data_IF_269309764899
#
_entry.id   IF_269309764899
#
_cell.length_a   1.000
_cell.length_b   1.000
_cell.length_c   1.000
_cell.angle_alpha   90.00
_cell.angle_beta   90.00
_cell.angle_gamma   90.00
#
_symmetry.space_group_name_H-M   'P 1'
#
loop_
_entity.id
_entity.type
_entity.pdbx_description
1 polymer ?
#
# COMPACT_ATOMS: atom_id res chain seq x y z
N UNK A 1 2.61 29.76 5.98
CA UNK A 1 2.32 28.68 4.96
C UNK A 1 3.36 28.01 4.70
N UNK A 2 4.23 28.58 4.20
CA UNK A 2 5.09 27.91 3.14
C UNK A 2 6.61 27.19 4.18
N UNK A 3 6.54 27.66 5.05
CA UNK A 3 7.14 27.21 6.72
C UNK A 3 6.73 26.15 6.70
N UNK A 4 6.01 26.08 7.02
CA UNK A 4 4.97 24.59 7.51
C UNK A 4 5.35 23.48 6.49
N UNK A 5 5.26 23.95 5.29
CA UNK A 5 5.47 22.75 4.43
C UNK A 5 6.95 22.19 3.98
N UNK A 6 7.68 23.33 4.45
CA UNK A 6 9.14 23.16 3.96
C UNK A 6 9.55 22.03 5.42
N UNK A 7 8.96 22.89 6.92
CA UNK A 7 9.26 21.57 8.08
C UNK A 7 8.83 20.24 7.57
N UNK A 8 7.53 20.15 7.06
CA UNK A 8 6.89 18.96 6.73
C UNK A 8 7.61 17.88 5.66
N UNK A 9 8.16 18.78 4.92
CA UNK A 9 9.27 17.87 4.01
C UNK A 9 10.52 17.68 4.61
N UNK A 10 11.12 18.25 5.09
CA UNK A 10 12.15 18.21 5.94
C UNK A 10 11.88 17.06 6.90
N UNK A 11 11.25 17.12 8.20
CA UNK A 11 10.36 15.82 8.64
C UNK A 11 10.20 14.55 7.98
N UNK A 12 9.41 14.43 6.76
CA UNK A 12 9.51 13.45 5.94
C UNK A 12 10.70 12.82 5.36
N UNK A 13 11.66 13.57 4.60
CA UNK A 13 12.90 13.19 4.39
C UNK A 13 13.72 12.71 5.63
N UNK A 14 13.94 12.94 6.52
CA UNK A 14 14.05 12.86 8.29
C UNK A 14 13.74 11.25 8.75
N UNK A 15 12.21 11.08 8.40
CA UNK A 15 11.57 9.76 8.99
C UNK A 15 12.15 8.47 7.88
N UNK A 16 12.14 9.14 6.36
CA UNK A 16 12.59 8.11 5.41
C UNK A 16 14.09 7.86 5.68
N UNK A 17 14.95 8.99 6.05
CA UNK A 17 16.65 8.53 6.01
C UNK A 17 16.63 7.85 7.77
N UNK A 18 16.40 8.17 8.79
CA UNK A 18 16.53 7.22 9.73
C UNK A 18 15.55 5.95 10.25
N UNK A 19 14.44 6.08 9.94
CA UNK A 19 13.78 4.27 10.01
C UNK A 19 14.86 3.33 8.93
N UNK A 20 15.07 2.42 9.62
CA UNK A 20 15.61 1.04 8.72
C UNK A 20 14.00 0.79 7.96
N UNK A 21 14.67 1.17 6.92
CA UNK A 21 13.06 1.48 5.90
C UNK A 21 13.35 0.57 4.72
N UNK A 22 13.01 -0.30 4.10
CA UNK A 22 13.55 -1.17 2.87
C UNK A 22 12.30 -0.45 1.84
N UNK A 23 13.26 -0.66 0.74
CA UNK A 23 12.80 0.22 -0.25
C UNK A 23 11.78 -1.13 -0.95
N UNK A 24 10.90 -0.85 -1.65
CA UNK A 24 10.06 -2.10 -2.56
C UNK A 24 9.99 -1.03 -3.94
N UNK A 25 10.28 -1.64 -5.04
CA UNK A 25 9.96 -1.95 -5.95
C UNK A 25 9.40 -2.49 -6.79
N UNK A 26 8.17 -2.38 -7.87
CA UNK A 26 8.24 -3.55 -8.56
C UNK A 26 6.82 -3.44 -9.82
N UNK A 27 5.54 -3.78 -9.63
CA UNK A 27 4.68 -4.09 -10.76
C UNK A 27 3.38 -4.65 -10.38
N UNK A 28 1.95 -3.77 -10.29
CA UNK A 28 0.70 -4.42 -10.01
C UNK A 28 0.07 -3.69 -11.00
N UNK A 29 -0.50 -4.84 -11.28
CA UNK A 29 -1.88 -5.26 -12.06
C UNK A 29 -3.01 -5.20 -11.75
N UNK A 30 -3.68 -3.98 -11.38
CA UNK A 30 -4.90 -3.56 -10.90
C UNK A 30 -5.87 -3.75 -11.80
N UNK A 31 -7.32 -4.76 -11.46
CA UNK A 31 -8.03 -4.63 -11.78
C UNK A 31 -9.25 -4.07 -11.82
N UNK A 32 -9.66 -3.47 -12.90
CA UNK A 32 -10.96 -2.22 -13.08
C UNK A 32 -11.64 -2.68 -13.46
N UNK A 33 -13.40 -2.32 -13.67
CA UNK A 33 -14.08 -2.70 -14.66
C UNK A 33 -13.82 -2.19 -16.34
N UNK A 34 -13.35 -1.73 -16.85
CA UNK A 34 -12.95 -1.50 -17.95
C UNK A 34 -11.77 -2.05 -18.49
N UNK A 35 -11.09 -2.82 -17.49
CA UNK A 35 -9.86 -3.65 -18.27
C UNK A 35 -8.72 -3.77 -16.97
N UNK A 36 -7.92 -4.41 -17.07
CA UNK A 36 -6.65 -4.41 -16.39
C UNK A 36 -5.85 -3.68 -16.65
N UNK A 37 -5.29 -2.79 -15.81
CA UNK A 37 -4.49 -1.75 -15.50
C UNK A 37 -2.64 -2.22 -14.95
N UNK A 38 -1.88 -1.42 -15.49
CA UNK A 38 -0.58 -2.09 -15.74
C UNK A 38 0.17 -0.63 -14.45
N UNK A 39 0.39 -0.97 -13.39
CA UNK A 39 0.69 -0.07 -12.18
C UNK A 39 2.60 0.12 -12.05
N UNK A 40 3.18 0.32 -11.69
CA UNK A 40 4.56 0.81 -11.61
C UNK A 40 4.02 0.76 -10.21
N UNK A 41 4.91 0.08 -8.96
CA UNK A 41 4.49 0.18 -7.81
C UNK A 41 6.11 0.46 -6.95
N UNK A 42 6.10 1.43 -6.29
CA UNK A 42 7.22 1.46 -5.18
C UNK A 42 6.73 1.50 -3.42
N UNK A 43 7.53 1.32 -2.67
CA UNK A 43 7.12 1.32 -1.25
C UNK A 43 8.27 2.11 -0.63
N UNK A 44 8.22 2.11 0.83
CA UNK A 44 8.86 1.85 1.72
C UNK A 44 8.18 1.24 3.30
N UNK A 45 9.34 0.18 3.61
CA UNK A 45 8.57 -0.60 4.88
C UNK A 45 9.68 -0.65 5.77
N UNK A 46 8.67 -0.37 7.08
CA UNK A 46 9.53 -0.52 8.52
C UNK A 46 8.74 -1.23 9.40
N UNK A 47 9.42 -1.52 10.20
CA UNK A 47 8.24 -2.16 11.26
C UNK A 47 7.28 -1.28 11.98
N UNK A 48 7.49 0.33 12.19
CA UNK A 48 7.03 1.44 12.48
C UNK A 48 5.64 1.58 11.52
N UNK A 49 6.18 1.73 10.57
CA UNK A 49 5.46 3.14 9.69
C UNK A 49 5.91 2.08 7.99
N UNK A 50 4.56 2.20 7.28
CA UNK A 50 4.55 1.46 5.90
C UNK A 50 3.89 2.90 4.70
N UNK A 51 4.48 2.93 3.83
CA UNK A 51 4.18 3.65 2.72
C UNK A 51 4.09 2.88 1.15
N UNK A 52 3.24 2.93 0.24
CA UNK A 52 2.98 1.96 -0.51
C UNK A 52 2.71 3.08 -1.73
N UNK A 53 2.42 3.02 -2.63
CA UNK A 53 2.60 3.52 -3.77
C UNK A 53 2.56 2.96 -5.11
N UNK A 54 1.30 2.81 -5.83
CA UNK A 54 1.01 2.39 -7.17
C UNK A 54 0.67 3.37 -8.37
N UNK A 55 0.99 3.65 -9.46
CA UNK A 55 1.14 3.89 -10.65
C UNK A 55 0.83 3.90 -11.80
N UNK A 56 -0.40 3.92 -12.08
CA UNK A 56 -0.65 3.78 -13.55
C UNK A 56 -0.98 4.81 -14.35
N UNK A 57 -0.36 5.20 -15.31
CA UNK A 57 -0.88 5.77 -16.62
C UNK A 57 -1.47 4.93 -17.79
N UNK A 58 -2.29 5.61 -17.86
CA UNK A 58 -3.43 4.98 -18.98
C UNK A 58 -3.69 6.13 -20.28
N UNK A 59 -3.99 5.45 -21.92
CA UNK A 59 -3.95 6.26 -22.69
C UNK A 59 -5.79 5.82 -23.37
N UNK A 60 -6.83 7.13 -22.85
CA UNK A 60 -7.93 7.05 -22.77
C UNK A 60 -8.72 7.65 -23.99
N UNK A 61 -9.39 7.17 -25.07
CA UNK A 61 -9.48 8.48 -26.38
C UNK A 61 -8.56 9.27 -26.78
N UNK A 62 -6.88 8.83 -26.97
CA UNK A 62 -6.21 10.31 -26.86
C UNK A 62 -5.81 10.89 -25.89
N UNK A 63 -6.53 10.76 -24.26
CA UNK A 63 -6.36 11.25 -22.86
C UNK A 63 -5.62 10.37 -21.92
N UNK A 64 -4.57 11.28 -21.80
CA UNK A 64 -3.59 10.57 -20.99
C UNK A 64 -4.52 10.85 -19.41
N UNK A 65 -4.35 9.72 -18.79
CA UNK A 65 -5.06 9.27 -17.48
C UNK A 65 -4.32 8.62 -16.92
N UNK A 66 -4.54 9.11 -15.59
CA UNK A 66 -3.54 8.96 -14.51
C UNK A 66 -4.06 7.89 -13.19
N UNK A 67 -3.98 6.69 -12.83
CA UNK A 67 -4.42 6.10 -11.75
C UNK A 67 -3.20 6.24 -10.66
N UNK A 68 -3.59 6.51 -9.32
CA UNK A 68 -2.59 6.57 -8.69
C UNK A 68 -3.39 6.19 -7.27
N UNK A 69 -2.51 5.03 -6.74
CA UNK A 69 -2.66 4.20 -5.52
C UNK A 69 -1.67 4.61 -4.06
N UNK A 70 -1.89 5.76 -3.31
CA UNK A 70 -1.24 5.60 -2.28
C UNK A 70 -1.79 4.92 -0.69
N UNK A 71 -0.49 4.14 0.05
CA UNK A 71 -1.30 3.07 1.89
C UNK A 71 -0.63 3.68 2.34
N UNK A 72 -0.60 4.79 2.97
CA UNK A 72 0.33 5.09 4.10
C UNK A 72 -0.20 5.13 5.49
N UNK A 73 0.93 4.06 6.62
CA UNK A 73 0.08 3.12 7.86
C UNK A 73 1.62 3.76 8.51
N UNK A 74 0.89 3.22 9.97
CA UNK A 74 1.76 3.37 11.23
C UNK A 74 1.73 2.55 12.41
N UNK A 75 2.01 1.80 12.78
CA UNK A 75 1.88 0.97 13.40
C UNK A 75 1.62 1.36 15.16
N UNK A 76 0.45 1.01 15.73
CA UNK A 76 -0.32 2.05 16.69
C UNK A 76 0.18 0.89 18.34
N UNK A 77 0.20 -0.19 18.23
CA UNK A 77 0.46 -1.25 19.32
C UNK A 77 0.57 -2.58 18.45
N UNK A 78 1.94 -3.60 18.99
CA UNK A 78 2.19 -4.92 19.04
C UNK A 78 1.37 -5.60 20.00
N UNK A 79 0.36 -6.60 19.25
CA UNK A 79 -0.22 -7.35 20.35
C UNK A 79 0.86 -8.65 20.82
N UNK A 80 1.33 -9.18 19.76
CA UNK A 80 2.12 -10.23 20.03
C UNK A 80 3.18 -10.42 18.90
N UNK A 81 4.51 -10.84 19.20
CA UNK A 81 5.56 -10.89 17.86
C UNK A 81 5.09 -11.14 16.48
N UNK A 82 3.84 -11.71 16.53
CA UNK A 82 3.33 -12.38 15.23
C UNK A 82 1.89 -10.85 14.68
N UNK A 83 1.79 -10.64 15.90
CA UNK A 83 0.29 -9.48 15.50
C UNK A 83 0.67 -7.94 16.16
N UNK A 84 -0.05 -7.08 15.19
CA UNK A 84 0.12 -5.37 15.12
C UNK A 84 -1.62 -4.88 15.16
N UNK A 85 -1.48 -3.77 15.74
CA UNK A 85 -2.62 -2.79 15.04
C UNK A 85 -1.82 -1.52 14.03
N UNK A 86 -2.42 -1.29 13.41
CA UNK A 86 -1.86 -0.05 12.78
C UNK A 86 -3.19 0.85 12.43
N UNK A 87 -2.85 2.05 12.23
CA UNK A 87 -3.81 3.39 11.25
C UNK A 87 -3.45 3.99 10.45
N UNK A 88 -4.00 3.88 9.56
CA UNK A 88 -3.73 4.45 7.86
C UNK A 88 -4.39 5.46 7.02
N UNK A 89 -4.12 5.21 6.00
CA UNK A 89 -4.92 6.32 5.10
C UNK A 89 -4.90 5.90 4.01
N UNK A 90 -5.50 5.13 3.62
CA UNK A 90 -5.56 4.59 1.84
C UNK A 90 -6.37 6.05 0.99
N UNK A 91 -5.80 6.08 0.01
CA UNK A 91 -6.00 7.39 -1.27
C UNK A 91 -5.76 6.90 -2.53
N UNK A 92 -6.99 6.64 -3.01
CA UNK A 92 -6.83 6.21 -4.73
C UNK A 92 -7.17 7.31 -5.43
N UNK A 93 -6.72 7.46 -6.78
CA UNK A 93 -6.97 8.89 -7.37
C UNK A 93 -7.40 8.27 -8.65
N UNK A 94 -8.19 8.34 -9.20
CA UNK A 94 -8.10 7.64 -10.99
C UNK A 94 -10.02 7.98 -11.18
N UNK A 95 -10.44 8.25 -12.33
CA UNK A 95 -11.62 8.10 -13.03
C UNK A 95 -12.45 6.58 -12.72
N UNK A 96 -13.59 6.88 -12.22
CA UNK A 96 -14.72 5.73 -11.18
C UNK A 96 -14.21 5.71 -9.84
N UNK A 97 -13.19 6.14 -9.04
CA UNK A 97 -12.47 6.00 -7.76
C UNK A 97 -12.05 6.62 -7.08
N UNK A 98 -13.65 7.26 -5.82
CA UNK A 98 -13.93 8.36 -5.07
C UNK A 98 -13.82 7.20 -3.24
N UNK A 99 -12.29 6.93 -3.35
CA UNK A 99 -12.01 5.87 -2.10
C UNK A 99 -11.05 6.07 -1.33
N UNK A 100 -10.84 7.53 -1.04
CA UNK A 100 -9.89 7.89 -0.33
C UNK A 100 -10.82 7.39 1.40
N UNK A 101 -9.79 6.58 2.50
CA UNK A 101 -10.45 6.19 3.58
C UNK A 101 -9.15 6.33 4.83
N UNK A 102 -9.76 6.47 5.64
CA UNK A 102 -9.34 6.45 6.87
C UNK A 102 -9.39 4.99 7.43
N UNK A 103 -8.32 4.00 8.28
CA UNK A 103 -8.26 3.11 8.72
C UNK A 103 -8.10 2.73 9.83
N UNK A 104 -8.45 1.58 10.78
CA UNK A 104 -7.68 0.90 11.17
C UNK A 104 -7.11 -0.94 10.53
N UNK A 105 -5.97 -1.23 11.13
CA UNK A 105 -5.42 -2.27 10.30
C UNK A 105 -5.84 -3.31 11.30
N UNK A 106 -5.43 -4.64 11.18
CA UNK A 106 -5.21 -5.53 12.27
C UNK A 106 -4.20 -6.65 11.42
N UNK A 107 -2.81 -6.38 11.83
CA UNK A 107 -2.04 -7.22 10.90
C UNK A 107 -1.44 -8.25 11.31
N UNK A 108 -1.17 -9.35 10.27
CA UNK A 108 -0.18 -11.38 11.37
C UNK A 108 0.55 -11.23 10.24
N UNK A 109 1.88 -11.79 10.84
CA UNK A 109 3.25 -11.91 10.44
C UNK A 109 2.68 -13.47 10.48
N UNK A 110 3.07 -14.32 9.55
CA UNK A 110 3.86 -15.92 9.83
C UNK A 110 3.85 -16.81 8.57
N UNK A 111 5.30 -17.40 8.94
CA UNK A 111 6.12 -17.99 8.05
C UNK A 111 6.03 -17.78 6.99
N UNK A 112 6.41 -16.09 6.37
CA UNK A 112 6.70 -15.55 5.27
C UNK A 112 5.40 -14.96 4.92
N UNK A 113 3.48 -15.48 5.80
CA UNK A 113 2.63 -14.82 5.21
C UNK A 113 2.35 -13.33 5.77
N UNK A 114 2.27 -12.29 5.07
CA UNK A 114 1.61 -11.31 5.62
C UNK A 114 0.22 -11.23 5.70
N UNK A 115 -0.54 -10.80 6.23
CA UNK A 115 -2.12 -10.76 6.26
C UNK A 115 -2.42 -9.52 7.27
N UNK A 116 -2.99 -8.58 6.47
CA UNK A 116 -3.78 -7.38 7.04
C UNK A 116 -5.37 -7.04 6.80
N UNK A 117 -6.13 -7.23 7.93
CA UNK A 117 -7.46 -6.95 7.43
C UNK A 117 -7.82 -5.12 7.92
N UNK A 118 -8.31 -4.56 7.10
CA UNK A 118 -8.38 -3.06 7.18
C UNK A 118 -10.16 -2.88 7.70
N UNK A 119 -10.35 -1.72 8.78
CA UNK A 119 -11.85 -1.34 8.71
C UNK A 119 -11.34 0.01 8.84
N UNK A 120 -12.34 0.48 7.67
CA UNK A 120 -12.32 2.22 8.38
C UNK A 120 -13.42 2.67 7.70
N UNK A 121 -13.47 4.27 7.19
CA UNK A 121 -14.25 5.15 6.99
C UNK A 121 -14.22 5.67 5.50
N UNK A 122 -14.85 5.37 4.71
CA UNK A 122 -14.47 6.45 3.37
C UNK A 122 -14.67 7.85 3.34
N UNK A 123 -14.55 8.55 3.46
CA UNK A 123 -14.21 10.13 2.91
C UNK A 123 -15.35 10.62 2.73
N UNK A 124 -15.69 9.87 1.11
CA UNK A 124 -17.06 10.12 0.54
C UNK A 124 -18.15 8.57 1.05
N UNK A 125 -18.86 9.28 1.76
CA UNK A 125 -20.10 8.37 2.27
C UNK A 125 -20.73 7.62 0.78
N UNK A 126 -21.00 6.25 1.47
CA UNK A 126 -21.45 5.17 0.11
C UNK A 126 -22.17 4.32 1.44
N UNK A 127 -23.56 3.95 0.87
CA UNK A 127 -24.07 2.30 0.99
C UNK A 127 -23.20 1.66 0.94
N UNK A 128 -22.29 1.52 -0.06
CA UNK A 128 -21.80 -0.03 0.27
C UNK A 128 -20.88 -0.26 1.20
N UNK A 129 -21.08 -1.29 1.99
CA UNK A 129 -19.84 -1.83 2.77
C UNK A 129 -18.98 -2.37 2.56
N UNK A 130 -18.55 -2.67 1.51
CA UNK A 130 -17.86 -3.08 1.06
C UNK A 130 -16.67 -2.19 1.06
N UNK A 131 -17.29 -1.16 1.02
CA UNK A 131 -16.21 0.30 1.11
C UNK A 131 -15.86 0.97 2.35
N UNK A 132 -15.96 -0.12 3.60
CA UNK A 132 -15.31 0.31 4.60
C UNK A 132 -14.63 -0.78 4.92
N UNK A 133 -14.16 -2.08 4.33
CA UNK A 133 -13.47 -3.08 4.41
C UNK A 133 -11.87 -3.36 2.59
N UNK A 134 -11.49 -3.55 3.38
CA UNK A 134 -10.28 -3.66 2.47
C UNK A 134 -9.18 -5.17 3.27
N UNK A 135 -8.82 -5.78 2.12
CA UNK A 135 -7.70 -7.12 3.06
C UNK A 135 -6.65 -7.02 1.90
N UNK A 136 -5.43 -6.64 2.72
CA UNK A 136 -3.99 -7.37 2.11
C UNK A 136 -3.41 -8.67 2.47
N UNK A 137 -2.97 -10.16 1.42
CA UNK A 137 -2.22 -10.67 1.35
C UNK A 137 -0.85 -10.58 0.69
N UNK A 138 0.21 -11.15 1.23
CA UNK A 138 1.85 -10.85 0.87
C UNK A 138 2.31 -11.73 1.44
N UNK A 139 3.21 -12.37 0.56
CA UNK A 139 3.99 -13.81 0.56
C UNK A 139 5.18 -13.01 0.21
N UNK A 140 6.57 -13.76 1.42
CA UNK A 140 8.26 -13.10 0.85
C UNK A 140 8.52 -14.65 0.06
N UNK A 141 8.84 -14.91 -0.69
CA UNK A 141 9.41 -16.21 -1.66
C UNK A 141 10.81 -16.01 -0.95
N UNK A 142 10.50 -17.47 -0.51
CA UNK A 142 12.17 -17.91 0.10
C UNK A 142 13.43 -17.66 -0.71
N UNK A 143 14.03 -16.66 -0.12
CA UNK A 143 15.50 -16.65 -0.72
C UNK A 143 15.88 -17.63 -1.12
N UNK A 144 16.80 -17.83 -2.40
CA UNK A 144 17.89 -18.79 -3.22
C UNK A 144 19.00 -17.93 -2.39
N UNK A 145 20.05 -19.19 -2.44
CA UNK A 145 21.19 -18.38 -1.97
C UNK A 145 22.29 -17.59 -2.24
N UNK A 146 22.10 -17.26 -3.91
CA UNK A 146 22.39 -15.96 -4.50
C UNK A 146 21.91 -14.75 -4.84
N UNK A 147 20.07 -14.85 -4.45
CA UNK A 147 19.35 -13.45 -4.08
C UNK A 147 19.64 -12.47 -3.38
N UNK A 148 19.65 -10.64 -3.53
CA UNK A 148 20.29 -10.14 -3.06
C UNK A 148 18.78 -9.17 -2.02
N UNK A 149 18.29 -9.49 -2.93
CA UNK A 149 16.66 -8.64 -2.57
C UNK A 149 15.70 -10.03 -2.00
N UNK A 150 14.33 -9.48 -1.69
CA UNK A 150 13.53 -10.95 -0.97
C UNK A 150 12.51 -9.80 -2.44
N UNK A 151 11.96 -11.45 -2.72
CA UNK A 151 10.45 -11.08 -3.97
C UNK A 151 9.46 -11.22 -3.01
N UNK A 152 8.51 -10.52 -3.22
CA UNK A 152 7.41 -10.26 -2.66
C UNK A 152 6.36 -10.45 -3.59
N UNK A 153 5.21 -11.49 -3.41
CA UNK A 153 3.81 -11.10 -3.97
C UNK A 153 2.48 -10.57 -2.93
N UNK A 154 1.82 -9.80 -3.12
CA UNK A 154 0.32 -9.26 -2.89
C UNK A 154 -0.14 -9.15 -3.57
N UNK A 155 -1.52 -9.77 -2.69
CA UNK A 155 -2.84 -9.79 -3.07
C UNK A 155 -3.42 -8.62 -2.55
N UNK A 156 -4.04 -7.49 -3.02
CA UNK A 156 -4.94 -6.53 -1.95
C UNK A 156 -6.18 -6.49 -2.31
N UNK A 157 -7.43 -6.87 -1.55
CA UNK A 157 -8.67 -6.63 -2.36
C UNK A 157 -9.21 -5.40 -1.52
N UNK A 158 -9.88 -4.09 -2.34
CA UNK A 158 -10.12 -2.89 -1.58
C UNK A 158 -11.68 -2.49 -2.57
N UNK A 159 -12.54 -2.66 -1.74
CA UNK A 159 -14.05 -2.15 -1.95
C UNK A 159 -14.52 -3.30 -3.19
N UNK A 160 -14.05 -4.71 -3.17
CA UNK A 160 -14.41 -5.71 -4.10
C UNK A 160 -13.30 -5.77 -5.40
N UNK A 161 -12.41 -5.06 -5.56
CA UNK A 161 -11.41 -4.68 -6.66
C UNK A 161 -9.90 -5.59 -6.26
N UNK A 162 -9.71 -6.45 -7.06
CA UNK A 162 -8.75 -7.48 -6.60
C UNK A 162 -7.49 -6.41 -7.05
N UNK A 163 -6.25 -6.19 -6.88
CA UNK A 163 -5.63 -5.68 -7.35
C UNK A 163 -3.79 -6.84 -6.74
N UNK A 164 -2.68 -7.30 -7.91
CA UNK A 164 -2.21 -8.17 -7.77
C UNK A 164 -0.94 -7.43 -7.99
N UNK A 165 0.48 -7.62 -6.91
CA UNK A 165 1.67 -7.16 -7.01
C UNK A 165 2.45 -7.88 -6.97
N UNK A 166 3.66 -8.38 -7.63
CA UNK A 166 5.03 -8.28 -7.69
C UNK A 166 6.18 -7.34 -7.68
N UNK A 167 6.95 -7.50 -6.22
CA UNK A 167 7.81 -6.48 -5.94
C UNK A 167 9.38 -6.78 -5.40
N UNK A 168 10.32 -6.18 -5.83
CA UNK A 168 11.17 -6.42 -4.84
C UNK A 168 11.48 -6.06 -3.40
N UNK A 169 11.73 -6.05 -2.50
CA UNK A 169 12.10 -5.36 -1.39
C UNK A 169 13.97 -5.79 -0.92
N UNK A 170 14.43 -4.55 -0.55
CA UNK A 170 15.72 -4.66 -0.14
C UNK A 170 15.36 -5.50 0.92
N UNK A 171 16.64 -6.39 1.59
CA UNK A 171 16.53 -7.88 2.39
C UNK A 171 15.99 -6.61 3.96
N UNK A 172 15.30 -8.02 4.15
CA UNK A 172 14.46 -7.17 5.46
C UNK A 172 15.75 -8.29 6.93
#
# INVERSE_FOLDING_TARGET
MKKFFVVFFLASLFISVFSQTYYEMGFSLLNYPDGFKFALRSGLESDSFNFDFDLSPTFENKTLSLTMISDISAKILDINPNAFLDVGLLWVYGEEFPGTFAYGGFNFNFNNILGKLYVGYPFNATEDLLNYFAIKLGYVVPKPADFVDDLKLELRVVNGRIHFSIFLVEPL
#
